data_IF_984954323299
#
_entry.id   IF_984954323299
#
_cell.length_a   1.000
_cell.length_b   1.000
_cell.length_c   1.000
_cell.angle_alpha   90.00
_cell.angle_beta   90.00
_cell.angle_gamma   90.00
#
_symmetry.space_group_name_H-M   'P 1'
#
loop_
_entity.id
_entity.type
_entity.pdbx_description
1 polymer ?
#
# COMPACT_ATOMS: atom_id res chain seq x y z
N UNK A 1 4.89 17.90 7.37
CA UNK A 1 3.19 19.04 7.32
C UNK A 1 2.82 19.26 5.97
N UNK A 2 1.84 19.33 5.71
CA UNK A 2 1.20 19.90 4.82
C UNK A 2 1.97 21.13 4.70
N UNK A 3 2.43 21.71 3.39
CA UNK A 3 3.13 23.18 2.86
C UNK A 3 1.70 23.74 2.47
N UNK A 4 0.94 24.53 3.06
CA UNK A 4 -0.15 25.65 2.20
C UNK A 4 -0.22 26.08 1.07
N UNK A 5 -0.94 25.89 0.11
CA UNK A 5 -0.48 26.84 -1.20
C UNK A 5 -1.91 27.98 -1.46
N UNK A 6 -2.97 27.65 -0.14
CA UNK A 6 -3.77 28.55 -0.17
C UNK A 6 -3.48 29.73 0.96
N UNK A 7 -4.69 30.82 0.76
CA UNK A 7 -4.28 32.48 1.91
C UNK A 7 -3.42 33.21 1.69
N UNK A 8 -2.43 32.96 0.69
CA UNK A 8 -1.65 33.99 0.13
C UNK A 8 -0.04 33.49 0.73
N UNK A 9 -0.17 32.06 1.84
CA UNK A 9 0.97 31.65 2.50
C UNK A 9 1.97 31.93 2.06
N UNK A 10 3.15 32.28 2.28
CA UNK A 10 4.32 32.01 1.67
C UNK A 10 4.45 34.06 0.88
N UNK A 11 3.66 34.33 0.77
CA UNK A 11 4.03 35.92 0.33
C UNK A 11 2.80 36.81 1.25
N UNK A 12 2.25 36.54 1.86
CA UNK A 12 1.60 37.53 2.74
C UNK A 12 2.41 36.87 4.41
N UNK A 13 3.15 38.02 4.72
CA UNK A 13 4.06 37.87 6.16
C UNK A 13 2.83 37.89 7.40
N UNK A 14 1.88 38.63 7.28
CA UNK A 14 0.87 37.77 7.91
C UNK A 14 0.28 36.69 8.19
N UNK A 15 0.22 35.66 7.24
CA UNK A 15 -0.14 34.13 7.29
C UNK A 15 1.10 33.40 7.69
N UNK A 16 0.71 32.75 8.45
CA UNK A 16 1.95 31.29 9.28
C UNK A 16 1.01 30.60 9.60
N UNK A 17 1.61 29.57 9.51
CA UNK A 17 1.16 27.89 10.22
C UNK A 17 1.64 28.05 11.71
N UNK A 18 0.90 26.63 12.07
CA UNK A 18 0.68 26.58 13.57
C UNK A 18 2.30 25.93 14.09
N UNK A 19 2.80 26.02 13.39
CA UNK A 19 4.11 24.98 13.50
C UNK A 19 5.26 26.28 13.60
N UNK A 20 5.22 27.44 12.74
CA UNK A 20 6.05 28.75 12.61
C UNK A 20 5.44 29.51 14.26
N UNK A 21 4.34 29.35 14.75
CA UNK A 21 3.58 30.52 15.51
C UNK A 21 4.34 29.28 17.18
N UNK A 22 4.37 27.78 16.47
CA UNK A 22 5.05 27.44 17.68
C UNK A 22 6.41 28.10 17.77
N UNK A 23 7.11 28.16 16.91
CA UNK A 23 8.24 28.69 16.85
C UNK A 23 8.88 30.50 17.54
N UNK A 24 7.80 30.76 17.24
CA UNK A 24 7.85 32.26 17.46
C UNK A 24 7.53 32.57 19.50
N UNK A 25 6.72 31.68 19.46
CA UNK A 25 6.03 31.21 20.82
C UNK A 25 7.27 30.85 21.33
N UNK A 26 8.57 30.28 20.95
CA UNK A 26 9.60 30.09 21.99
C UNK A 26 10.57 30.97 22.31
N UNK A 27 10.44 32.22 21.54
CA UNK A 27 11.21 32.97 21.61
C UNK A 27 10.48 34.43 21.63
N UNK A 28 9.52 34.43 21.85
CA UNK A 28 8.47 36.07 22.68
C UNK A 28 6.80 35.90 21.94
N UNK A 29 6.31 37.02 22.23
CA UNK A 29 5.11 36.91 21.85
C UNK A 29 4.90 37.38 20.32
N UNK A 30 3.73 37.18 19.24
CA UNK A 30 3.77 37.97 18.27
C UNK A 30 3.29 39.42 18.99
N UNK A 31 3.28 40.17 17.49
CA UNK A 31 3.18 41.56 17.53
C UNK A 31 1.41 41.92 18.02
N UNK A 32 1.20 41.08 16.78
CA UNK A 32 -0.66 40.87 16.53
C UNK A 32 -1.22 40.87 17.66
N UNK A 33 -2.29 41.49 17.73
CA UNK A 33 -3.28 41.87 18.87
C UNK A 33 -4.15 41.10 18.44
N UNK A 34 -4.83 40.99 17.03
CA UNK A 34 -5.81 40.16 16.57
C UNK A 34 -5.58 38.95 15.99
N UNK A 35 -5.65 37.77 16.55
CA UNK A 35 -4.92 36.35 15.57
C UNK A 35 -6.45 35.53 15.31
N UNK A 36 -6.38 34.91 14.47
CA UNK A 36 -7.40 34.25 13.87
C UNK A 36 -6.71 32.87 13.11
N UNK A 37 -7.23 31.52 14.02
CA UNK A 37 -6.44 29.94 13.61
C UNK A 37 -7.65 30.05 12.34
N UNK A 38 -7.09 29.06 11.34
CA UNK A 38 -7.88 29.08 10.05
C UNK A 38 -7.74 27.04 10.28
N UNK A 39 -8.80 26.27 11.36
CA UNK A 39 -9.01 24.87 10.92
C UNK A 39 -8.66 24.45 9.69
N UNK A 40 -8.50 23.17 9.82
CA UNK A 40 -8.20 22.11 8.72
C UNK A 40 -7.57 22.29 7.25
N UNK A 41 -6.58 22.98 7.48
CA UNK A 41 -5.85 23.32 6.06
C UNK A 41 -4.95 22.07 5.81
N UNK A 42 -5.39 21.41 4.46
CA UNK A 42 -4.45 20.57 3.82
C UNK A 42 -5.12 18.83 4.48
N UNK A 43 -6.15 19.16 5.26
CA UNK A 43 -6.65 17.98 5.56
C UNK A 43 -8.71 18.14 5.35
N UNK A 44 -9.01 16.74 5.54
CA UNK A 44 -10.67 16.89 5.11
C UNK A 44 -10.41 17.78 4.12
N UNK A 45 -10.07 17.10 2.87
CA UNK A 45 -10.19 17.53 1.36
C UNK A 45 -10.00 16.59 0.46
N UNK A 46 -10.72 16.16 0.00
CA UNK A 46 -10.24 14.95 -1.60
C UNK A 46 -10.64 13.81 -0.43
N UNK A 47 -9.33 12.70 -0.61
CA UNK A 47 -9.43 11.59 -0.19
C UNK A 47 -8.42 11.74 1.25
N UNK A 48 -8.14 12.93 1.48
CA UNK A 48 -7.24 13.17 2.91
C UNK A 48 -7.84 13.03 4.25
N UNK A 49 -8.32 12.33 4.69
CA UNK A 49 -8.39 12.18 6.62
C UNK A 49 -8.47 13.39 7.34
N UNK A 50 -9.00 12.95 8.54
CA UNK A 50 -8.52 14.67 9.63
C UNK A 50 -7.03 13.70 10.25
N UNK A 51 -6.23 15.20 10.65
CA UNK A 51 -4.82 15.12 11.35
C UNK A 51 -4.77 14.39 12.28
N UNK A 52 -5.83 14.46 13.25
CA UNK A 52 -5.87 14.00 14.60
C UNK A 52 -5.67 14.97 15.92
N UNK A 53 -4.31 15.55 15.91
CA UNK A 53 -3.34 16.38 16.38
C UNK A 53 -3.70 17.82 16.13
N UNK A 54 -4.36 18.23 15.12
CA UNK A 54 -4.42 19.97 15.00
C UNK A 54 -5.67 21.09 15.93
N UNK A 55 -6.56 19.58 16.06
CA UNK A 55 -7.85 20.68 17.13
C UNK A 55 -7.04 20.85 18.47
N UNK A 56 -6.38 19.84 18.80
CA UNK A 56 -5.99 20.25 20.43
C UNK A 56 -4.42 20.93 20.43
N UNK A 57 -4.13 20.89 19.53
CA UNK A 57 -2.77 21.81 19.22
C UNK A 57 -2.86 23.23 19.58
N UNK A 58 -4.06 23.60 18.31
CA UNK A 58 -4.64 24.78 18.02
C UNK A 58 -5.46 25.37 19.21
N UNK A 59 -6.31 24.65 19.69
CA UNK A 59 -6.93 25.15 20.82
C UNK A 59 -5.46 25.37 22.22
N UNK A 60 -4.37 24.46 22.70
CA UNK A 60 -3.50 25.06 23.12
C UNK A 60 -2.90 26.05 22.81
N UNK A 61 -2.40 26.91 21.97
CA UNK A 61 -1.95 27.70 21.33
C UNK A 61 -2.84 29.20 21.75
N UNK A 62 -4.26 28.60 21.03
CA UNK A 62 -4.88 29.61 21.51
C UNK A 62 -5.21 30.40 22.74
N UNK A 63 -5.52 29.25 24.10
CA UNK A 63 -5.23 29.22 25.47
C UNK A 63 -3.96 30.36 25.42
N UNK A 64 -3.14 29.77 25.05
CA UNK A 64 -1.92 30.49 25.55
C UNK A 64 -1.46 31.94 25.16
N UNK A 65 -1.92 32.25 23.58
CA UNK A 65 -2.37 33.38 23.55
C UNK A 65 -3.18 34.26 23.60
N UNK A 66 -4.17 33.87 24.51
CA UNK A 66 -5.47 34.70 25.32
C UNK A 66 -5.13 34.81 25.94
N UNK A 67 -4.37 34.18 27.12
CA UNK A 67 -3.29 34.31 28.27
C UNK A 67 -2.53 35.87 28.57
N UNK A 68 -2.21 35.95 26.97
CA UNK A 68 -1.18 36.96 26.84
C UNK A 68 -1.96 38.11 26.40
N UNK A 69 -3.18 38.08 26.17
CA UNK A 69 -3.77 39.52 26.20
C UNK A 69 -4.01 39.57 25.02
N UNK A 70 -3.79 38.72 23.94
CA UNK A 70 -3.97 38.81 22.27
C UNK A 70 -5.41 38.28 22.38
N UNK A 71 -6.19 38.66 21.14
CA UNK A 71 -7.85 38.75 21.00
C UNK A 71 -7.54 37.25 20.07
N UNK A 72 -8.16 36.54 20.21
CA UNK A 72 -8.28 34.73 19.48
C UNK A 72 -9.35 34.68 19.12
N UNK A 73 -9.54 34.32 17.68
CA UNK A 73 -10.63 33.44 17.10
C UNK A 73 -10.11 32.10 16.46
N UNK A 74 -10.95 31.39 16.30
CA UNK A 74 -10.95 30.03 15.52
C UNK A 74 -12.11 29.62 14.50
N UNK A 75 -11.48 29.42 13.26
CA UNK A 75 -12.27 29.47 12.35
C UNK A 75 -12.18 27.53 12.02
N UNK A 76 -13.64 27.53 12.02
CA UNK A 76 -13.83 25.33 12.20
C UNK A 76 -14.59 24.49 11.81
N UNK A 77 -14.38 23.14 11.14
CA UNK A 77 -15.31 22.57 11.01
C UNK A 77 -15.99 21.58 11.46
N UNK A 78 -15.43 21.30 12.69
CA UNK A 78 -15.60 20.13 13.48
C UNK A 78 -14.71 20.13 14.54
N UNK A 79 -14.63 20.47 15.77
CA UNK A 79 -13.49 20.68 16.85
C UNK A 79 -13.83 18.84 17.38
N UNK A 80 -12.77 18.24 17.44
CA UNK A 80 -12.05 17.07 17.49
C UNK A 80 -11.50 16.83 18.75
N UNK A 81 -11.62 16.85 19.75
CA UNK A 81 -11.44 17.03 21.40
C UNK A 81 -11.49 15.80 21.92
N UNK A 82 -11.07 14.61 21.19
CA UNK A 82 -11.42 13.29 21.67
C UNK A 82 -10.82 12.85 22.71
N UNK A 83 -9.50 13.09 23.00
CA UNK A 83 -8.58 12.61 24.00
C UNK A 83 -8.69 13.18 25.22
N UNK A 84 -8.08 12.40 26.57
CA UNK A 84 -8.27 12.96 27.74
C UNK A 84 -7.80 14.00 28.50
N UNK A 85 -8.74 15.06 28.53
CA UNK A 85 -8.30 16.07 28.56
C UNK A 85 -8.44 17.09 27.93
N UNK A 86 -8.64 16.74 26.29
CA UNK A 86 -8.68 17.73 25.25
C UNK A 86 -9.95 18.49 25.34
N UNK A 87 -11.47 17.92 25.77
CA UNK A 87 -11.92 18.69 26.24
C UNK A 87 -12.21 19.91 27.30
N UNK A 88 -11.78 19.22 28.32
CA UNK A 88 -11.72 20.54 29.66
C UNK A 88 -10.13 21.64 28.88
N UNK A 89 -9.65 21.59 28.01
CA UNK A 89 -8.73 22.47 27.54
C UNK A 89 -9.49 22.63 26.13
N UNK A 90 -10.52 22.80 25.94
CA UNK A 90 -11.15 23.32 25.25
C UNK A 90 -12.43 24.16 25.45
N UNK A 91 -13.03 23.67 26.95
CA UNK A 91 -13.55 24.34 27.53
C UNK A 91 -12.90 25.71 28.36
N UNK A 92 -11.39 25.54 28.78
CA UNK A 92 -10.79 26.39 29.30
C UNK A 92 -10.34 27.12 28.30
N UNK A 93 -10.33 27.06 26.98
CA UNK A 93 -9.58 27.96 26.08
C UNK A 93 -11.00 28.88 26.06
N UNK A 94 -12.54 28.25 25.66
CA UNK A 94 -14.10 29.16 25.56
C UNK A 94 -14.05 29.96 26.92
N UNK A 95 -14.14 30.02 27.94
CA UNK A 95 -13.61 30.21 29.37
C UNK A 95 -12.82 31.70 29.13
N UNK A 96 -11.82 31.43 28.85
CA UNK A 96 -10.06 32.70 28.76
C UNK A 96 -10.85 32.99 27.24
N UNK A 97 -11.76 33.69 26.87
CA UNK A 97 -12.53 34.13 25.48
C UNK A 97 -11.77 33.75 24.27
N UNK A 98 -11.65 32.65 23.89
CA UNK A 98 -11.33 32.41 22.75
C UNK A 98 -12.74 32.17 22.19
N UNK A 99 -12.87 33.09 20.88
CA UNK A 99 -14.40 32.68 20.51
C UNK A 99 -13.84 31.63 18.98
N UNK A 100 -14.92 30.93 18.90
CA UNK A 100 -15.26 29.68 18.20
C UNK A 100 -16.16 30.09 16.76
N UNK A 101 -15.60 30.18 15.34
CA UNK A 101 -16.56 30.31 14.44
C UNK A 101 -16.57 29.08 13.61
N UNK A 102 -18.11 28.49 13.30
CA UNK A 102 -18.24 27.04 12.70
C UNK A 102 -18.52 27.52 11.58
N UNK A 103 -17.57 27.04 10.81
CA UNK A 103 -18.19 27.08 9.00
C UNK A 103 -18.12 26.00 8.36
N UNK A 104 -19.00 25.86 7.13
CA UNK A 104 -19.33 24.35 6.42
C UNK A 104 -18.88 23.11 6.35
N UNK A 105 -18.79 22.20 6.40
CA UNK A 105 -18.05 21.07 7.24
C UNK A 105 -17.70 20.15 5.51
N UNK A 106 -18.83 20.52 5.04
CA UNK A 106 -18.77 19.74 3.68
C UNK A 106 -17.80 20.77 2.18
N UNK A 107 -17.04 21.65 2.77
CA UNK A 107 -16.68 23.00 2.09
C UNK A 107 -15.29 22.65 2.48
N UNK A 108 -14.01 22.62 1.46
CA UNK A 108 -12.60 23.26 2.49
C UNK A 108 -12.40 24.92 2.88
N UNK A 109 -11.39 25.02 3.52
CA UNK A 109 -11.36 26.59 4.33
C UNK A 109 -11.49 27.64 3.38
N UNK A 110 -10.50 27.36 2.26
CA UNK A 110 -10.40 28.39 1.02
C UNK A 110 -11.62 28.62 0.04
N UNK A 111 -12.69 28.05 0.30
CA UNK A 111 -13.71 28.27 -0.46
C UNK A 111 -14.64 28.94 0.35
N UNK A 112 -14.66 28.75 1.92
CA UNK A 112 -15.97 29.92 2.49
C UNK A 112 -14.88 30.53 3.08
N UNK A 113 -13.81 30.78 3.45
CA UNK A 113 -12.78 31.93 4.22
C UNK A 113 -12.14 32.68 3.26
N UNK A 114 -12.72 33.87 3.00
CA UNK A 114 -11.57 35.23 2.16
C UNK A 114 -11.25 35.55 3.29
N UNK A 115 -9.81 36.35 2.66
CA UNK A 115 -8.95 37.00 3.30
C UNK A 115 -9.08 38.30 2.35
N UNK A 116 -9.17 39.03 2.90
CA UNK A 116 -9.28 40.88 2.42
C UNK A 116 -8.88 42.19 3.52
N UNK A 117 -8.15 43.00 2.85
CA UNK A 117 -8.04 44.12 3.52
C UNK A 117 -7.70 43.85 5.15
N UNK A 118 -7.19 42.88 5.49
CA UNK A 118 -7.51 42.90 7.16
C UNK A 118 -8.55 42.32 7.40
N UNK A 119 -9.58 41.83 6.93
CA UNK A 119 -10.72 40.94 7.84
C UNK A 119 -10.60 39.48 6.99
N UNK A 120 -10.91 38.55 7.86
CA UNK A 120 -11.28 37.19 7.55
C UNK A 120 -13.00 37.45 7.38
N UNK A 121 -13.46 36.98 5.93
CA UNK A 121 -15.22 36.97 5.76
C UNK A 121 -15.26 35.41 5.68
N UNK A 122 -16.17 34.96 6.34
CA UNK A 122 -16.80 33.81 6.38
C UNK A 122 -18.18 33.57 7.00
N UNK A 123 -18.78 32.66 6.63
CA UNK A 123 -19.95 32.48 6.68
C UNK A 123 -20.63 31.36 8.28
N UNK A 124 -20.71 31.92 9.08
CA UNK A 124 -21.19 31.34 10.48
C UNK A 124 -22.25 30.35 10.37
N UNK A 125 -21.92 28.92 10.45
CA UNK A 125 -23.43 27.88 10.42
C UNK A 125 -24.53 28.35 11.40
N UNK A 126 -23.62 28.75 12.61
CA UNK A 126 -24.60 28.90 13.83
C UNK A 126 -25.56 29.64 14.14
N UNK A 127 -24.66 30.94 13.36
CA UNK A 127 -25.48 32.32 13.52
C UNK A 127 -25.83 32.51 12.22
N UNK A 128 -25.90 32.24 10.94
CA UNK A 128 -26.57 31.71 10.22
C UNK A 128 -26.32 33.42 9.41
N UNK A 129 -25.60 33.50 9.53
CA UNK A 129 -25.00 34.99 8.68
C UNK A 129 -23.71 35.26 8.21
N UNK A 130 -23.10 35.90 7.42
CA UNK A 130 -21.85 36.59 7.08
C UNK A 130 -21.31 37.34 7.65
N UNK A 131 -20.26 37.31 8.49
CA UNK A 131 -19.59 37.53 9.36
C UNK A 131 -18.18 38.28 8.90
N UNK A 132 -17.74 39.35 9.33
CA UNK A 132 -16.29 40.13 9.19
C UNK A 132 -15.40 39.87 10.31
N UNK A 133 -14.54 39.55 10.31
CA UNK A 133 -13.45 39.49 11.74
C UNK A 133 -11.83 39.93 11.32
N UNK A 134 -12.47 41.32 11.74
CA UNK A 134 -10.90 41.98 11.98
C UNK A 134 -9.78 41.21 12.32
N UNK A 135 -8.30 41.12 11.50
CA UNK A 135 -7.45 39.88 12.21
C UNK A 135 -6.19 40.56 11.42
N UNK A 136 -5.12 40.47 12.72
CA UNK A 136 -3.51 40.84 12.31
C UNK A 136 -3.16 39.61 11.71
N UNK A 137 -2.99 38.62 12.32
CA UNK A 137 -2.05 37.69 11.81
C UNK A 137 -3.32 36.22 11.47
N UNK A 138 -2.89 35.54 10.62
CA UNK A 138 -3.69 34.43 10.50
C UNK A 138 -2.77 33.33 10.27
N UNK A 139 -3.24 32.29 11.19
CA UNK A 139 -2.30 31.19 11.40
C UNK A 139 -3.42 29.95 11.05
N UNK A 140 -2.78 28.85 10.31
CA UNK A 140 -3.14 28.01 9.39
C UNK A 140 -2.49 27.14 10.36
N UNK A 141 -3.24 25.89 10.74
CA UNK A 141 -3.59 25.09 11.61
C UNK A 141 -3.11 23.88 10.16
N UNK A 142 -2.47 23.62 9.78
CA UNK A 142 -1.95 22.14 8.96
C UNK A 142 -2.37 21.15 9.42
N UNK A 143 -2.22 20.25 8.33
CA UNK A 143 -2.34 18.58 8.53
C UNK A 143 -0.80 18.01 8.76
N UNK A 144 -0.96 16.70 8.81
CA UNK A 144 0.04 15.78 8.38
C UNK A 144 0.12 14.93 7.21
N UNK A 145 1.22 15.17 6.20
CA UNK A 145 1.11 14.66 4.98
C UNK A 145 1.79 13.04 4.98
N UNK A 146 2.01 11.77 4.52
CA UNK A 146 2.91 10.96 4.43
C UNK A 146 4.26 11.81 4.02
N UNK A 147 5.57 10.99 4.68
CA UNK A 147 6.72 11.47 4.43
C UNK A 147 6.91 10.88 2.46
N UNK A 148 7.79 11.55 1.35
CA UNK A 148 7.91 10.89 0.54
C UNK A 148 9.88 10.38 0.61
N UNK A 149 9.61 9.20 0.44
CA UNK A 149 10.76 8.52 0.82
C UNK A 149 10.82 6.89 0.26
N UNK A 150 11.91 5.78 -0.17
CA UNK A 150 11.62 4.97 -0.60
C UNK A 150 12.07 3.76 0.08
N UNK A 151 11.39 4.00 1.25
CA UNK A 151 11.53 2.93 2.25
C UNK A 151 10.62 2.15 2.40
N UNK A 152 8.89 2.70 1.56
CA UNK A 152 8.21 1.59 0.76
C UNK A 152 9.01 0.33 0.04
N UNK A 153 9.54 0.92 -1.05
CA UNK A 153 10.56 -0.06 -1.89
C UNK A 153 11.43 -0.43 -1.42
N UNK A 154 12.50 -0.09 -0.52
CA UNK A 154 13.52 -0.22 0.21
C UNK A 154 13.20 -2.14 1.33
N UNK A 155 11.59 -1.85 2.06
CA UNK A 155 11.19 -2.67 3.26
C UNK A 155 9.91 -3.55 2.69
N UNK A 156 9.61 -2.99 1.36
CA UNK A 156 8.20 -3.64 0.65
C UNK A 156 7.49 -3.52 1.62
N UNK A 157 6.90 -1.86 1.88
CA UNK A 157 5.40 -2.12 2.87
C UNK A 157 4.85 -1.36 1.66
N UNK A 158 3.36 -1.92 1.93
CA UNK A 158 2.66 -1.31 1.58
C UNK A 158 2.03 -0.19 1.83
N UNK A 159 1.04 1.12 1.56
CA UNK A 159 0.67 2.31 1.45
C UNK A 159 -0.71 2.02 1.60
N UNK A 160 -1.23 2.70 2.58
CA UNK A 160 -3.00 2.73 2.76
C UNK A 160 -3.18 4.16 1.83
N UNK A 161 -4.73 4.26 1.52
CA UNK A 161 -5.25 4.92 0.29
C UNK A 161 -4.55 6.67 0.84
N UNK A 162 -4.30 7.16 2.04
CA UNK A 162 -4.46 8.30 2.70
C UNK A 162 -2.81 8.08 2.69
N UNK A 163 -2.10 7.63 2.23
CA UNK A 163 -0.94 7.52 1.60
C UNK A 163 0.17 7.57 2.38
N UNK A 164 0.00 6.88 3.84
CA UNK A 164 1.02 6.44 5.27
C UNK A 164 1.51 5.25 5.07
N UNK A 165 1.98 4.43 5.83
CA UNK A 165 2.44 2.72 6.00
C UNK A 165 1.27 2.15 6.33
N UNK A 166 1.06 1.17 5.57
CA UNK A 166 -0.02 0.09 6.09
C UNK A 166 -0.16 -0.81 7.21
N UNK A 167 -0.29 -0.84 8.48
CA UNK A 167 -0.40 -1.67 9.56
C UNK A 167 -0.99 -3.32 8.73
N UNK A 168 -0.57 -4.31 9.32
CA UNK A 168 -1.06 -5.84 8.76
C UNK A 168 -2.47 -5.52 9.10
N UNK A 169 -3.14 -5.32 10.39
CA UNK A 169 -4.40 -5.13 10.55
C UNK A 169 -4.89 -3.97 11.67
N UNK A 170 -6.03 -3.04 11.60
CA UNK A 170 -6.28 -1.75 12.25
C UNK A 170 -6.09 -2.40 13.96
N UNK A 171 -6.42 -3.78 13.83
CA UNK A 171 -6.99 -4.08 15.52
C UNK A 171 -6.07 -4.96 15.77
N UNK A 172 -5.84 -6.17 15.00
CA UNK A 172 -5.11 -7.32 15.65
C UNK A 172 -3.70 -7.03 15.30
N UNK A 173 -2.95 -6.31 14.43
CA UNK A 173 -1.68 -5.73 14.03
C UNK A 173 -1.61 -4.53 13.94
N UNK A 174 -2.02 -3.23 14.45
CA UNK A 174 -2.01 -2.00 14.33
C UNK A 174 -0.49 -1.49 14.52
N UNK A 175 0.59 -1.76 14.66
CA UNK A 175 1.96 -1.61 14.82
C UNK A 175 3.10 -2.63 13.53
N UNK A 176 2.40 -3.50 13.43
CA UNK A 176 3.21 -4.90 12.40
C UNK A 176 2.48 -4.25 11.21
N UNK A 177 3.41 -4.78 10.17
CA UNK A 177 3.12 -5.13 8.66
C UNK A 177 2.84 -5.95 8.11
N UNK A 178 2.72 -6.55 6.71
CA UNK A 178 3.02 -7.68 5.88
C UNK A 178 3.96 -8.21 6.13
N UNK A 179 5.32 -7.62 6.48
CA UNK A 179 6.57 -8.12 6.12
C UNK A 179 7.33 -8.13 7.45
N UNK A 180 7.29 -9.60 8.11
CA UNK A 180 7.57 -9.91 9.40
C UNK A 180 9.18 -9.62 9.28
N UNK A 181 8.68 -9.21 10.73
CA UNK A 181 10.24 -8.54 11.92
C UNK A 181 10.60 -7.02 11.31
N UNK A 182 9.31 -6.49 10.51
CA UNK A 182 9.52 -5.01 10.34
C UNK A 182 8.14 -4.64 11.01
N UNK A 183 7.81 -3.53 11.53
CA UNK A 183 7.34 -2.68 12.72
C UNK A 183 6.86 -1.36 12.30
N UNK A 184 5.99 -0.75 12.54
CA UNK A 184 5.32 0.57 12.58
C UNK A 184 5.52 1.75 13.88
N UNK A 185 5.69 2.90 14.11
CA UNK A 185 5.35 3.61 14.75
C UNK A 185 5.80 4.99 14.87
N UNK A 186 4.26 6.06 15.06
CA UNK A 186 4.60 7.45 15.45
C UNK A 186 3.55 7.89 13.86
N UNK A 187 3.69 8.95 13.25
CA UNK A 187 3.40 9.40 12.44
C UNK A 187 3.31 9.04 11.12
N UNK A 188 4.23 7.80 11.16
CA UNK A 188 4.77 6.93 9.59
C UNK A 188 3.62 5.99 9.26
N UNK A 189 2.88 5.46 10.22
CA UNK A 189 1.72 4.72 9.76
C UNK A 189 0.46 5.38 9.89
N UNK A 190 0.13 6.92 9.65
CA UNK A 190 -1.04 7.69 10.07
C UNK A 190 -0.84 9.17 10.69
N UNK A 191 -1.59 9.98 10.48
CA UNK A 191 -1.80 10.89 11.17
C UNK A 191 -2.14 10.70 12.67
N UNK A 192 -1.91 11.35 13.79
CA UNK A 192 -2.03 10.78 15.36
C UNK A 192 -1.14 12.39 16.17
N UNK A 193 -1.17 11.80 17.82
CA UNK A 193 -0.71 13.09 18.29
C UNK A 193 0.22 12.38 19.22
N UNK A 194 1.42 13.25 19.84
CA UNK A 194 2.28 12.25 20.63
C UNK A 194 1.74 11.35 21.68
N UNK A 195 0.95 11.24 22.06
CA UNK A 195 0.65 10.78 23.51
C UNK A 195 0.30 9.06 22.28
N UNK A 196 -1.04 8.69 21.43
CA UNK A 196 -0.46 7.63 20.57
C UNK A 196 0.76 7.48 19.56
N UNK A 197 1.08 8.43 19.53
CA UNK A 197 2.93 7.95 18.67
C UNK A 197 3.91 7.13 19.88
N UNK A 198 3.89 7.84 21.21
CA UNK A 198 4.56 7.04 21.98
C UNK A 198 3.78 5.83 22.72
N UNK A 199 2.61 6.07 22.85
CA UNK A 199 1.91 4.43 22.84
C UNK A 199 2.27 3.31 21.75
N UNK A 200 2.09 3.91 20.37
CA UNK A 200 2.52 2.87 19.52
C UNK A 200 3.82 2.24 19.05
N UNK A 201 5.48 3.33 19.77
CA UNK A 201 6.27 2.92 19.43
C UNK A 201 6.91 1.99 20.57
N UNK A 202 5.99 2.27 22.09
CA UNK A 202 6.05 1.00 23.06
C UNK A 202 5.51 -0.56 22.83
N UNK A 203 4.10 -0.24 22.01
CA UNK A 203 4.19 -1.62 20.99
C UNK A 203 4.45 -2.19 20.18
N UNK A 204 5.07 -1.51 19.22
CA UNK A 204 6.25 -1.54 18.47
C UNK A 204 7.37 -2.33 18.84
N UNK A 205 7.85 -1.53 20.00
CA UNK A 205 9.31 -2.41 20.70
C UNK A 205 8.63 -3.47 21.47
N UNK A 206 7.70 -3.67 22.15
CA UNK A 206 7.24 -4.89 22.60
C UNK A 206 7.19 -6.11 21.71
N UNK A 207 7.11 -5.70 20.53
CA UNK A 207 6.55 -7.04 19.66
C UNK A 207 7.51 -7.52 18.67
N UNK A 208 8.48 -6.80 18.65
CA UNK A 208 9.49 -6.41 18.49
C UNK A 208 11.04 -7.29 18.90
N UNK A 209 10.76 -6.51 20.53
CA UNK A 209 11.07 -7.41 21.96
C UNK A 209 10.76 -8.78 21.87
N UNK A 210 9.63 -9.00 22.01
CA UNK A 210 9.25 -10.30 21.64
C UNK A 210 9.49 -11.55 20.58
N UNK A 211 10.11 -10.84 19.59
CA UNK A 211 10.62 -11.77 18.72
C UNK A 211 12.22 -11.52 18.89
N UNK A 212 13.03 -10.82 19.25
CA UNK A 212 14.11 -11.03 19.47
C UNK A 212 14.37 -11.99 20.57
N UNK A 213 14.08 -11.91 21.79
CA UNK A 213 13.92 -12.52 23.09
C UNK A 213 13.46 -14.19 22.97
N UNK A 214 13.20 -14.67 22.21
CA UNK A 214 12.69 -15.74 21.45
C UNK A 214 14.41 -16.93 20.78
N UNK A 215 15.41 -16.14 20.72
CA UNK A 215 16.81 -16.07 20.07
C UNK A 215 16.59 -17.23 18.98
N UNK A 216 15.49 -17.67 18.66
CA UNK A 216 15.61 -18.30 17.29
C UNK A 216 14.18 -17.58 16.79
N UNK A 217 14.23 -17.52 15.78
CA UNK A 217 12.29 -17.64 14.69
C UNK A 217 12.63 -19.54 14.00
N UNK A 218 11.46 -19.39 13.79
CA UNK A 218 10.83 -20.52 12.56
C UNK A 218 10.42 -20.05 11.51
N UNK A 219 11.48 -20.77 10.70
CA UNK A 219 11.28 -20.23 9.21
C UNK A 219 10.30 -21.07 9.00
N UNK A 220 9.19 -20.60 7.99
CA UNK A 220 8.21 -21.41 6.81
C UNK A 220 8.95 -22.08 6.50
N UNK A 221 8.63 -23.62 6.02
CA UNK A 221 9.47 -24.29 5.14
C UNK A 221 9.74 -24.32 3.65
N UNK A 222 9.17 -23.71 3.16
CA UNK A 222 8.77 -22.72 1.87
C UNK A 222 10.39 -23.16 0.78
N UNK A 223 11.56 -23.79 1.64
CA UNK A 223 12.34 -23.79 0.75
C UNK A 223 13.26 -24.46 -0.18
N UNK A 224 13.47 -23.82 -1.10
CA UNK A 224 13.47 -25.07 -2.32
C UNK A 224 14.29 -26.41 -2.18
N UNK A 225 14.14 -27.54 -2.63
CA UNK A 225 14.87 -28.54 -2.39
C UNK A 225 16.11 -29.24 -3.65
N UNK A 226 16.84 -30.01 -3.50
CA UNK A 226 17.57 -30.03 -4.74
C UNK A 226 17.16 -31.72 -4.84
N UNK A 227 16.75 -32.48 -5.53
CA UNK A 227 16.65 -33.69 -6.20
C UNK A 227 17.96 -34.30 -6.76
N UNK A 228 18.74 -34.36 -6.06
CA UNK A 228 20.53 -35.04 -6.75
C UNK A 228 20.29 -35.70 -8.23
N UNK A 229 19.57 -36.83 -8.20
CA UNK A 229 19.73 -37.73 -8.94
C UNK A 229 18.83 -37.07 -10.49
N UNK A 230 18.37 -36.19 -10.51
CA UNK A 230 17.94 -35.16 -11.72
C UNK A 230 18.72 -33.91 -11.96
N UNK A 231 20.25 -33.54 -11.08
CA UNK A 231 20.88 -32.87 -11.61
C UNK A 231 21.95 -32.69 -12.31
N UNK A 232 22.14 -31.89 -13.48
CA UNK A 232 22.53 -32.64 -14.12
C UNK A 232 24.33 -31.46 -14.35
N UNK A 233 24.63 -30.26 -13.02
CA UNK A 233 25.65 -29.33 -12.48
C UNK A 233 25.75 -28.11 -13.37
N UNK A 234 24.62 -28.01 -14.50
CA UNK A 234 24.33 -26.60 -15.24
C UNK A 234 24.56 -25.48 -14.79
N UNK A 235 24.43 -25.20 -13.43
CA UNK A 235 24.40 -23.97 -12.54
C UNK A 235 23.78 -22.93 -12.91
N UNK A 236 22.76 -22.60 -14.06
CA UNK A 236 21.65 -22.05 -14.39
C UNK A 236 20.81 -21.57 -12.74
N UNK A 237 20.49 -22.19 -12.17
CA UNK A 237 19.93 -22.14 -10.36
C UNK A 237 20.72 -21.25 -9.70
N UNK A 238 22.23 -21.00 -9.98
CA UNK A 238 23.17 -20.49 -8.84
C UNK A 238 22.49 -19.10 -9.51
N UNK A 239 22.69 -18.66 -10.64
CA UNK A 239 22.80 -17.47 -11.05
C UNK A 239 21.47 -16.61 -10.75
N UNK A 240 20.42 -17.14 -10.77
CA UNK A 240 18.71 -16.47 -10.76
C UNK A 240 18.36 -15.89 -9.53
N UNK A 241 18.96 -17.14 -8.58
CA UNK A 241 19.14 -16.62 -7.06
C UNK A 241 19.10 -15.32 -6.63
N UNK A 242 18.55 -14.88 -6.35
CA UNK A 242 18.22 -13.02 -5.69
C UNK A 242 18.72 -12.83 -4.48
N UNK A 243 18.94 -14.34 -3.80
CA UNK A 243 19.35 -13.88 -2.22
C UNK A 243 21.09 -14.93 -2.12
N UNK A 244 21.57 -15.51 -3.33
CA UNK A 244 22.81 -16.00 -3.41
C UNK A 244 22.14 -17.24 -2.38
N UNK A 245 21.49 -18.12 -2.21
CA UNK A 245 21.04 -19.14 -1.37
C UNK A 245 21.44 -20.77 -2.00
N UNK A 246 21.94 -20.91 -3.60
CA UNK A 246 22.56 -21.94 -3.94
C UNK A 246 24.25 -21.41 -4.42
N UNK A 247 24.73 -22.71 -3.70
CA UNK A 247 26.24 -22.79 -3.82
C UNK A 247 26.74 -23.80 -5.06
N UNK A 248 27.52 -23.36 -5.91
CA UNK A 248 28.19 -24.12 -7.13
C UNK A 248 28.83 -25.15 -5.85
N UNK A 249 29.06 -26.57 -6.51
CA UNK A 249 29.62 -27.25 -5.72
C UNK A 249 30.85 -28.02 -6.72
N UNK A 250 31.57 -28.43 -7.32
CA UNK A 250 32.13 -28.62 -8.16
C UNK A 250 32.15 -28.07 -10.01
N UNK A 251 33.14 -28.24 -10.63
CA UNK A 251 33.04 -27.44 -11.86
C UNK A 251 31.27 -27.80 -12.71
N UNK A 252 30.84 -26.77 -13.50
CA UNK A 252 29.66 -26.88 -14.32
C UNK A 252 29.94 -27.69 -15.48
N UNK A 253 28.48 -28.99 -15.30
CA UNK A 253 28.37 -30.31 -15.95
C UNK A 253 28.25 -31.28 -15.30
N UNK A 254 29.10 -32.76 -15.53
CA UNK A 254 28.41 -33.85 -14.83
C UNK A 254 29.00 -33.99 -13.20
N UNK A 255 30.17 -33.05 -13.56
CA UNK A 255 31.28 -33.31 -12.02
C UNK A 255 31.05 -32.55 -11.32
N UNK A 256 29.83 -31.95 -11.53
CA UNK A 256 29.34 -30.39 -10.58
C UNK A 256 27.71 -30.61 -10.06
N UNK A 257 27.32 -30.19 -9.33
CA UNK A 257 25.73 -30.18 -8.42
C UNK A 257 26.54 -28.66 -7.73
N UNK A 258 24.72 -28.35 -7.00
CA UNK A 258 24.72 -26.98 -5.92
C UNK A 258 24.22 -27.82 -4.62
N UNK A 259 24.25 -26.82 -3.61
CA UNK A 259 23.66 -27.04 -2.48
C UNK A 259 22.90 -25.48 -2.04
N UNK A 260 21.81 -26.24 -1.51
CA UNK A 260 20.62 -24.90 -1.30
C UNK A 260 21.07 -24.59 0.63
N UNK A 261 20.95 -23.20 0.46
CA UNK A 261 21.80 -23.17 1.76
C UNK A 261 20.03 -22.90 2.48
N UNK A 262 19.48 -23.80 3.24
CA UNK A 262 18.35 -23.46 3.82
C UNK A 262 17.77 -21.85 4.41
N UNK A 263 19.07 -22.02 4.74
CA UNK A 263 18.86 -20.48 6.04
C UNK A 263 18.50 -18.80 5.11
N UNK A 264 19.22 -19.47 3.94
CA UNK A 264 19.26 -17.86 2.87
C UNK A 264 18.27 -18.16 2.07
N UNK A 265 17.51 -19.32 1.84
CA UNK A 265 16.87 -19.30 0.64
C UNK A 265 15.04 -18.86 0.83
N UNK A 266 14.74 -18.16 0.57
CA UNK A 266 13.53 -17.15 1.07
C UNK A 266 12.26 -17.97 0.20
N UNK A 267 12.52 -18.79 -0.38
CA UNK A 267 11.32 -20.05 -1.10
C UNK A 267 10.45 -18.74 -2.30
N UNK A 268 10.93 -17.91 -3.16
CA UNK A 268 10.64 -17.45 -4.18
C UNK A 268 10.19 -18.12 -5.44
N UNK A 269 11.14 -19.87 -5.44
CA UNK A 269 10.81 -20.63 -6.63
C UNK A 269 11.59 -20.39 -7.87
N UNK A 270 12.16 -19.32 -8.20
CA UNK A 270 12.62 -18.65 -9.50
C UNK A 270 13.67 -20.04 -9.36
N UNK A 271 14.70 -20.43 -8.82
CA UNK A 271 15.94 -21.50 -9.08
C UNK A 271 14.61 -23.08 -9.72
N UNK A 272 13.68 -23.40 -9.02
CA UNK A 272 12.52 -24.62 -9.40
C UNK A 272 12.04 -24.43 -10.98
N UNK A 273 11.84 -22.83 -11.45
CA UNK A 273 11.17 -22.19 -12.61
C UNK A 273 12.11 -22.45 -13.46
N UNK A 274 13.63 -22.12 -13.22
CA UNK A 274 14.75 -22.65 -14.04
C UNK A 274 15.36 -23.52 -14.58
N UNK A 275 14.64 -24.39 -13.45
CA UNK A 275 15.69 -25.72 -13.63
C UNK A 275 14.90 -26.51 -14.98
N UNK A 276 15.26 -26.90 -16.09
CA UNK A 276 14.83 -27.68 -17.32
C UNK A 276 15.14 -28.99 -16.98
N UNK A 277 15.41 -30.03 -15.73
CA UNK A 277 15.54 -31.38 -15.10
C UNK A 277 14.53 -31.49 -14.30
N UNK A 278 13.61 -30.50 -13.71
CA UNK A 278 12.66 -30.63 -12.53
C UNK A 278 13.81 -30.95 -11.13
N UNK A 279 15.07 -30.75 -11.17
CA UNK A 279 16.05 -31.51 -10.04
C UNK A 279 15.64 -30.36 -8.76
N UNK A 280 14.93 -29.28 -8.74
CA UNK A 280 14.60 -28.34 -8.02
C UNK A 280 13.31 -27.98 -8.11
N UNK A 281 12.73 -28.99 -6.46
CA UNK A 281 11.32 -28.58 -5.80
C UNK A 281 11.18 -27.46 -5.14
N UNK A 282 9.66 -27.02 -5.27
CA UNK A 282 9.53 -26.15 -3.91
C UNK A 282 8.33 -26.78 -3.08
N UNK A 283 8.83 -27.20 -2.07
CA UNK A 283 7.87 -27.83 -0.87
C UNK A 283 6.40 -27.04 -0.68
N UNK A 284 5.55 -27.18 -0.51
CA UNK A 284 4.13 -27.11 -0.23
C UNK A 284 3.89 -26.39 -1.87
N UNK A 285 4.75 -25.96 -3.15
CA UNK A 285 4.30 -25.27 -4.52
C UNK A 285 4.68 -26.23 -4.81
N UNK A 286 4.74 -27.97 -5.20
CA UNK A 286 5.28 -28.64 -6.07
C UNK A 286 4.51 -28.68 -7.17
N UNK A 287 5.31 -28.95 -8.86
CA UNK A 287 4.88 -28.79 -9.52
C UNK A 287 3.41 -29.74 -10.09
N UNK A 288 3.18 -30.78 -9.33
CA UNK A 288 2.17 -31.87 -9.14
C UNK A 288 1.46 -30.94 -8.69
N UNK A 289 1.29 -30.30 -7.46
CA UNK A 289 0.43 -30.00 -6.50
C UNK A 289 -0.53 -28.77 -7.23
N UNK A 290 0.46 -27.61 -8.45
CA UNK A 290 0.02 -26.30 -8.82
C UNK A 290 -0.59 -27.07 -10.38
N UNK A 291 -0.16 -28.51 -10.99
CA UNK A 291 -0.94 -28.97 -12.17
C UNK A 291 -2.32 -29.69 -11.51
N UNK A 292 -2.44 -30.16 -10.45
CA UNK A 292 -3.73 -30.56 -9.36
C UNK A 292 -4.61 -29.38 -9.61
N UNK A 293 -4.51 -28.61 -9.10
CA UNK A 293 -4.78 -27.16 -8.64
C UNK A 293 -5.80 -26.72 -10.18
N UNK A 294 -4.72 -26.86 -11.37
CA UNK A 294 -5.28 -26.66 -12.37
C UNK A 294 -5.77 -27.28 -12.86
N UNK A 295 -5.92 -28.36 -12.92
CA UNK A 295 -6.87 -29.57 -13.87
C UNK A 295 -8.16 -29.54 -12.64
N UNK A 296 -8.24 -29.45 -11.46
CA UNK A 296 -9.66 -29.07 -10.67
C UNK A 296 -10.17 -27.77 -10.70
N UNK A 297 -9.49 -26.88 -11.52
CA UNK A 297 -10.03 -25.92 -11.56
C UNK A 297 -10.57 -25.92 -12.91
N UNK A 298 -10.58 -26.68 -13.70
CA UNK A 298 -11.31 -26.48 -15.22
C UNK A 298 -12.38 -27.48 -15.29
N UNK A 299 -12.61 -28.97 -14.71
CA UNK A 299 -13.14 -29.76 -14.73
C UNK A 299 -14.59 -29.09 -15.28
N UNK A 300 -15.21 -28.43 -15.03
CA UNK A 300 -16.52 -28.12 -15.87
C UNK A 300 -16.43 -26.33 -16.88
N UNK A 301 -16.79 -26.86 -17.99
CA UNK A 301 -17.09 -25.53 -18.55
C UNK A 301 -15.49 -25.12 -19.06
N UNK A 302 -13.97 -25.79 -18.91
CA UNK A 302 -13.19 -24.97 -19.27
C UNK A 302 -12.70 -23.87 -20.11
N UNK A 303 -13.72 -23.89 -21.15
CA UNK A 303 -13.31 -22.60 -22.44
C UNK A 303 -14.38 -21.33 -21.60
N UNK A 304 -15.18 -21.54 -20.61
CA UNK A 304 -15.85 -20.23 -20.00
C UNK A 304 -14.96 -19.85 -18.85
N UNK A 305 -13.36 -20.39 -18.91
CA UNK A 305 -12.55 -19.96 -17.17
C UNK A 305 -11.12 -19.59 -17.41
N UNK A 306 -10.87 -18.31 -16.90
CA UNK A 306 -9.46 -18.01 -17.08
C UNK A 306 -8.33 -18.22 -15.77
N UNK A 307 -7.35 -18.97 -15.81
CA UNK A 307 -6.18 -19.30 -14.96
C UNK A 307 -5.78 -18.04 -14.45
N UNK A 308 -5.82 -17.98 -13.18
CA UNK A 308 -5.42 -16.53 -12.50
C UNK A 308 -4.08 -17.28 -11.62
N UNK A 309 -2.85 -17.14 -12.44
CA UNK A 309 -1.43 -17.65 -11.38
C UNK A 309 -1.13 -16.67 -10.96
N UNK A 310 -1.51 -16.41 -9.60
CA UNK A 310 -0.93 -14.94 -8.27
C UNK A 310 0.09 -15.12 -7.70
N UNK A 311 0.86 -14.38 -7.24
CA UNK A 311 1.59 -14.32 -6.56
C UNK A 311 0.94 -14.15 -5.45
N UNK A 312 1.25 -14.81 -4.25
CA UNK A 312 0.87 -14.55 -2.51
C UNK A 312 1.12 -13.14 -2.26
N UNK A 313 1.90 -12.63 -2.79
CA UNK A 313 2.35 -11.26 -1.14
C UNK A 313 1.48 -10.27 -2.64
N UNK A 314 1.44 -9.95 -3.39
CA UNK A 314 0.84 -9.10 -3.66
C UNK A 314 -0.66 -9.28 -4.91
N UNK A 315 -0.86 -9.78 -5.45
CA UNK A 315 -2.06 -10.37 -6.23
C UNK A 315 -2.62 -10.90 -5.75
N UNK A 316 -2.60 -11.93 -5.06
CA UNK A 316 -3.09 -12.59 -3.92
C UNK A 316 -3.75 -11.71 -3.09
N UNK A 317 -2.96 -11.04 -2.62
CA UNK A 317 -3.18 -10.26 -1.33
C UNK A 317 -4.05 -8.68 -1.93
N UNK A 318 -4.01 -8.51 -3.03
CA UNK A 318 -5.17 -7.74 -3.82
C UNK A 318 -6.35 -7.62 -5.04
N UNK A 319 -6.32 -9.59 -4.59
CA UNK A 319 -7.74 -10.32 -4.84
C UNK A 319 -8.20 -10.09 -3.58
N UNK A 320 -7.52 -10.56 -2.32
CA UNK A 320 -8.26 -10.26 -0.96
C UNK A 320 -8.79 -8.90 -0.65
N UNK A 321 -7.94 -7.88 -0.93
CA UNK A 321 -8.09 -6.47 -0.99
C UNK A 321 -9.39 -6.10 -1.47
N UNK A 322 -9.83 -6.65 -2.87
CA UNK A 322 -10.85 -6.71 -3.79
C UNK A 322 -12.29 -7.24 -2.87
N UNK A 323 -12.25 -8.07 -2.48
CA UNK A 323 -13.10 -8.76 -1.73
C UNK A 323 -13.63 -8.22 -0.31
N UNK A 324 -12.53 -7.47 0.36
CA UNK A 324 -12.74 -6.06 1.40
C UNK A 324 -13.26 -5.22 1.24
N UNK A 325 -12.93 -4.69 0.05
CA UNK A 325 -13.68 -3.48 -0.83
C UNK A 325 -15.14 -4.07 -1.22
N UNK A 326 -15.50 -5.21 -0.99
CA UNK A 326 -16.83 -5.66 -1.68
C UNK A 326 -16.80 -5.61 -3.31
N UNK A 327 -15.76 -5.19 -4.18
CA UNK A 327 -15.47 -4.88 -5.58
C UNK A 327 -16.19 -6.38 -6.01
N UNK A 328 -16.70 -6.39 -7.14
CA UNK A 328 -17.56 -7.39 -7.90
C UNK A 328 -16.64 -7.89 -9.11
N UNK A 329 -16.43 -8.93 -9.36
CA UNK A 329 -15.77 -9.70 -10.79
C UNK A 329 -16.54 -10.62 -11.24
N UNK A 330 -16.11 -10.89 -12.57
CA UNK A 330 -17.01 -11.93 -13.11
C UNK A 330 -16.72 -13.40 -12.56
N UNK A 331 -17.48 -14.51 -12.62
CA UNK A 331 -16.98 -16.12 -11.87
C UNK A 331 -16.04 -17.03 -12.56
N UNK A 332 -15.46 -16.30 -13.48
CA UNK A 332 -14.68 -17.08 -14.60
C UNK A 332 -13.40 -16.93 -14.13
N UNK A 333 -12.86 -16.37 -13.07
CA UNK A 333 -11.68 -16.37 -12.37
C UNK A 333 -11.36 -17.69 -11.61
N UNK A 334 -10.03 -18.22 -11.85
CA UNK A 334 -9.84 -19.47 -10.73
C UNK A 334 -8.27 -19.50 -10.61
N UNK A 335 -8.13 -18.57 -9.54
CA UNK A 335 -6.98 -18.38 -8.29
C UNK A 335 -6.12 -19.27 -8.12
N UNK A 336 -4.56 -19.51 -8.70
CA UNK A 336 -4.18 -20.33 -7.94
C UNK A 336 -2.87 -19.84 -7.86
N UNK A 337 -2.48 -19.59 -6.58
CA UNK A 337 -1.29 -19.16 -5.76
C UNK A 337 -0.09 -20.01 -5.79
N UNK A 338 0.90 -19.19 -6.22
CA UNK A 338 2.46 -19.26 -5.63
C UNK A 338 3.14 -18.13 -5.24
N UNK A 339 3.98 -18.84 -4.03
CA UNK A 339 4.64 -17.48 -3.25
C UNK A 339 5.31 -16.42 -4.30
N UNK A 340 5.60 -16.52 -5.56
CA UNK A 340 6.22 -15.68 -6.09
C UNK A 340 5.61 -15.81 -7.42
N UNK A 341 5.32 -14.64 -8.34
CA UNK A 341 5.14 -15.20 -10.02
C UNK A 341 6.88 -15.71 -10.49
N UNK A 342 7.87 -15.45 -9.69
CA UNK A 342 9.17 -16.18 -10.09
C UNK A 342 8.86 -17.92 -10.19
N UNK A 343 8.16 -18.29 -9.46
CA UNK A 343 7.75 -20.00 -9.27
C UNK A 343 6.94 -20.56 -10.99
N UNK A 344 6.50 -19.45 -11.39
CA UNK A 344 5.48 -20.34 -12.91
C UNK A 344 6.36 -20.18 -13.45
N UNK A 345 6.02 -21.62 -14.31
CA UNK A 345 6.60 -22.33 -15.28
C UNK A 345 5.73 -22.44 -16.88
N UNK A 346 6.67 -22.53 -17.62
CA UNK A 346 5.87 -22.75 -19.10
C UNK A 346 4.89 -23.78 -19.05
N UNK A 347 5.02 -24.90 -18.24
CA UNK A 347 4.58 -26.39 -18.22
C UNK A 347 3.11 -25.70 -17.65
N UNK A 348 2.69 -24.93 -16.75
CA UNK A 348 1.99 -24.65 -16.07
C UNK A 348 0.77 -24.08 -17.60
N UNK A 349 1.37 -23.10 -17.83
CA UNK A 349 0.96 -22.67 -19.07
C UNK A 349 0.23 -23.40 -20.13
N UNK A 350 0.77 -24.33 -20.42
CA UNK A 350 0.69 -25.37 -21.48
C UNK A 350 -0.19 -26.35 -21.27
N UNK A 351 -0.20 -26.44 -19.43
CA UNK A 351 -1.05 -27.86 -19.08
C UNK A 351 -2.54 -27.02 -18.91
N UNK A 352 -2.68 -25.85 -18.61
CA UNK A 352 -3.95 -25.12 -18.39
C UNK A 352 -4.68 -25.00 -20.21
N UNK A 353 -3.67 -24.71 -21.03
CA UNK A 353 -4.54 -24.97 -22.13
C UNK A 353 -4.97 -25.95 -22.77
N UNK A 354 -3.86 -27.16 -22.73
CA UNK A 354 -4.62 -28.60 -22.98
C UNK A 354 -5.41 -29.05 -22.23
N UNK A 355 -6.13 -28.38 -21.10
CA UNK A 355 -7.10 -28.88 -20.12
C UNK A 355 -8.22 -27.52 -20.88
N UNK A 356 -8.32 -27.24 -21.88
CA UNK A 356 -9.34 -25.99 -22.74
C UNK A 356 -9.31 -25.18 -21.67
N UNK A 357 -8.69 -24.55 -20.96
CA UNK A 357 -8.45 -23.35 -20.49
C UNK A 357 -9.18 -22.21 -21.15
N UNK A 358 -10.35 -21.14 -20.96
CA UNK A 358 -10.49 -20.13 -21.87
C UNK A 358 -9.12 -19.33 -21.87
N UNK A 359 -8.69 -18.85 -20.73
CA UNK A 359 -7.64 -17.80 -21.22
C UNK A 359 -6.41 -18.26 -19.65
N UNK A 360 -5.32 -17.67 -19.58
CA UNK A 360 -4.26 -17.62 -18.43
C UNK A 360 -3.76 -16.32 -18.40
N UNK A 361 -3.66 -15.99 -17.15
CA UNK A 361 -3.53 -14.56 -17.12
C UNK A 361 -2.20 -15.02 -15.37
N UNK A 362 -1.23 -14.54 -15.97
CA UNK A 362 -0.13 -14.43 -15.12
C UNK A 362 -0.02 -13.43 -14.22
N UNK A 363 0.30 -13.14 -13.30
CA UNK A 363 0.39 -11.80 -12.48
C UNK A 363 0.78 -11.51 -11.16
N UNK A 364 1.80 -11.00 -10.79
CA UNK A 364 2.64 -10.84 -9.64
C UNK A 364 2.71 -9.26 -8.92
N UNK A 365 3.69 -9.32 -8.16
CA UNK A 365 3.91 -7.55 -8.24
C UNK A 365 4.54 -6.17 -9.06
N UNK A 366 4.62 -5.66 -8.80
CA UNK A 366 4.85 -4.02 -9.88
C UNK A 366 6.24 -4.47 -10.02
N UNK A 367 6.52 -4.16 -11.72
CA UNK A 367 7.95 -3.53 -11.97
C UNK A 367 7.72 -2.01 -11.84
N UNK A 368 8.53 -1.25 -10.71
CA UNK A 368 8.39 -0.07 -10.85
C UNK A 368 10.37 0.32 -12.13
N UNK A 369 9.76 2.04 -12.18
CA UNK A 369 11.08 2.10 -12.78
C UNK A 369 12.04 2.43 -12.49
N UNK A 370 12.45 2.40 -11.72
CA UNK A 370 13.57 1.70 -10.73
C UNK A 370 13.82 0.43 -10.80
N UNK A 371 13.19 -0.40 -10.79
CA UNK A 371 13.35 -1.70 -10.46
C UNK A 371 11.67 -2.87 -10.55
N UNK A 372 11.91 -2.98 -8.88
CA UNK A 372 10.67 -4.13 -8.58
C UNK A 372 10.39 -3.56 -7.22
N UNK A 373 8.83 -3.85 -7.08
CA UNK A 373 8.32 -3.85 -5.62
C UNK A 373 7.93 -5.94 -5.23
N UNK A 374 8.90 -6.77 -5.94
CA UNK A 374 8.60 -7.93 -5.26
C UNK A 374 9.15 -8.09 -3.97
N UNK A 375 8.22 -8.72 -3.19
CA UNK A 375 8.74 -8.93 -1.57
C UNK A 375 10.28 -9.87 -2.01
N UNK A 376 10.34 -10.39 -2.73
CA UNK A 376 11.50 -11.50 -3.79
C UNK A 376 12.99 -10.97 -3.98
N UNK A 377 12.77 -9.43 -3.95
CA UNK A 377 13.93 -8.48 -4.14
C UNK A 377 13.51 -7.96 -5.31
N UNK A 378 13.82 -9.03 -6.94
CA UNK A 378 13.38 -8.72 -8.39
C UNK A 378 12.95 -10.01 -8.89
N UNK A 379 12.83 -11.09 -7.93
CA UNK A 379 12.25 -12.11 -8.76
C UNK A 379 11.52 -12.38 -10.21
N UNK A 380 10.24 -11.16 -10.00
CA UNK A 380 9.38 -11.12 -10.70
C UNK A 380 10.02 -10.86 -12.53
N UNK A 381 11.19 -10.37 -12.18
CA UNK A 381 11.76 -9.45 -13.47
C UNK A 381 12.34 -10.90 -14.47
N UNK A 382 12.53 -11.94 -13.80
CA UNK A 382 12.74 -13.35 -14.11
C UNK A 382 11.37 -13.61 -15.15
N UNK A 383 10.55 -13.58 -14.47
CA UNK A 383 8.99 -13.90 -15.06
C UNK A 383 8.55 -12.71 -16.26
N UNK A 384 9.29 -11.99 -16.07
CA UNK A 384 8.68 -10.49 -17.39
C UNK A 384 9.94 -11.25 -18.96
N UNK A 385 10.86 -11.41 -18.33
CA UNK A 385 11.73 -11.89 -19.66
C UNK A 385 11.40 -13.40 -20.47
N UNK A 386 10.88 -14.82 -19.08
CA UNK A 386 10.29 -15.24 -19.47
C UNK A 386 8.82 -15.14 -20.35
N UNK A 387 7.82 -14.72 -19.77
CA UNK A 387 6.91 -14.42 -20.13
C UNK A 387 6.66 -14.04 -21.88
N UNK A 388 7.88 -13.22 -22.30
CA UNK A 388 7.71 -12.33 -23.35
C UNK A 388 7.88 -13.22 -24.32
N UNK A 389 8.66 -14.55 -23.61
CA UNK A 389 9.30 -16.13 -24.86
C UNK A 389 8.22 -16.71 -24.51
N UNK A 390 7.13 -17.12 -23.56
CA UNK A 390 6.07 -18.06 -23.79
C UNK A 390 4.88 -17.06 -24.83
N UNK A 391 4.51 -16.14 -24.66
CA UNK A 391 3.80 -15.48 -25.14
C UNK A 391 3.82 -15.63 -26.92
N UNK A 392 5.12 -15.43 -27.16
CA UNK A 392 5.39 -15.96 -28.34
C UNK A 392 5.93 -17.23 -29.05
N UNK A 393 5.36 -18.37 -28.31
CA UNK A 393 5.71 -19.31 -28.55
C UNK A 393 4.17 -20.23 -28.75
N UNK A 394 3.40 -20.02 -27.68
CA UNK A 394 2.08 -20.01 -28.03
C UNK A 394 1.09 -19.55 -28.76
N UNK A 395 1.37 -18.08 -29.07
CA UNK A 395 0.71 -17.53 -30.60
C UNK A 395 1.60 -18.37 -31.57
N UNK A 396 2.94 -18.76 -32.08
CA UNK A 396 3.03 -19.64 -32.79
C UNK A 396 2.37 -21.06 -33.11
N UNK A 397 2.03 -21.69 -31.56
CA UNK A 397 0.76 -22.85 -31.65
C UNK A 397 -0.58 -22.25 -31.58
N UNK A 398 -0.71 -21.37 -32.34
CA UNK A 398 -2.48 -20.83 -32.81
C UNK A 398 -2.83 -20.77 -31.74
N UNK A 399 -2.56 -19.95 -30.62
CA UNK A 399 -2.95 -19.62 -29.27
C UNK A 399 -3.42 -18.41 -29.33
N UNK A 400 -4.40 -17.63 -29.44
CA UNK A 400 -4.71 -16.58 -29.50
C UNK A 400 -3.82 -15.20 -28.26
N UNK A 401 -3.15 -14.24 -28.88
CA UNK A 401 -2.30 -13.53 -27.75
C UNK A 401 -3.03 -12.29 -26.64
N UNK A 402 -4.63 -12.66 -26.98
CA UNK A 402 -5.17 -11.76 -25.79
C UNK A 402 -5.02 -13.12 -24.58
N UNK A 403 -5.38 -14.29 -24.79
CA UNK A 403 -5.81 -15.67 -24.15
C UNK A 403 -4.97 -15.38 -22.96
N UNK A 404 -3.25 -15.30 -23.63
CA UNK A 404 -2.61 -15.23 -22.35
C UNK A 404 -1.89 -13.57 -22.20
N UNK A 405 -2.00 -13.56 -20.98
CA UNK A 405 -1.64 -12.16 -20.78
C UNK A 405 -0.79 -12.60 -19.27
N UNK A 406 -0.05 -10.63 -18.78
CA UNK A 406 0.62 -10.43 -17.65
C UNK A 406 0.48 -9.54 -17.56
N UNK A 407 -0.09 -9.34 -15.98
CA UNK A 407 -0.62 -8.24 -15.03
C UNK A 407 0.29 -7.76 -13.91
N UNK A 408 0.78 -6.83 -14.03
CA UNK A 408 1.46 -6.67 -12.49
C UNK A 408 0.30 -5.65 -11.54
N UNK A 409 -0.10 -6.46 -10.59
CA UNK A 409 -0.71 -5.85 -9.37
C UNK A 409 -0.25 -5.77 -8.28
N UNK A 410 -0.23 -4.80 -7.47
CA UNK A 410 0.67 -4.70 -6.10
C UNK A 410 -1.19 -4.94 -5.36
N UNK A 411 -0.38 -5.27 -4.03
CA UNK A 411 -1.63 -5.46 -2.54
C UNK A 411 -2.38 -4.28 -2.26
N UNK A 412 -2.61 -3.13 -3.00
CA UNK A 412 -3.00 -2.38 -2.34
C UNK A 412 -3.81 -1.70 -3.44
N UNK A 413 -4.04 -2.73 -4.76
CA UNK A 413 -4.46 -2.70 -5.93
C UNK A 413 -5.63 -3.49 -6.27
N UNK A 414 -7.02 -3.26 -5.16
CA UNK A 414 -8.34 -4.25 -5.13
C UNK A 414 -9.02 -3.65 -6.48
N UNK A 415 -9.04 -2.87 -6.73
CA UNK A 415 -10.01 -2.08 -8.00
C UNK A 415 -9.21 -2.65 -9.24
N UNK A 416 -7.81 -2.22 -9.53
CA UNK A 416 -7.33 -2.90 -10.99
C UNK A 416 -6.91 -3.96 -10.95
N UNK A 417 -7.11 -5.13 -9.61
CA UNK A 417 -7.47 -6.68 -9.86
C UNK A 417 -8.80 -7.37 -10.41
N UNK A 418 -10.44 -6.56 -9.89
CA UNK A 418 -11.38 -6.72 -9.98
C UNK A 418 -11.61 -6.35 -11.53
N UNK A 419 -11.36 -5.15 -11.85
CA UNK A 419 -11.19 -4.50 -13.60
C UNK A 419 -10.46 -5.66 -14.32
N UNK A 420 -9.35 -5.89 -14.13
CA UNK A 420 -8.48 -7.05 -14.97
C UNK A 420 -9.23 -8.29 -14.83
N UNK A 421 -9.96 -9.06 -13.52
CA UNK A 421 -10.79 -10.04 -13.66
C UNK A 421 -11.62 -10.01 -14.57
N UNK A 422 -12.73 -8.81 -15.16
CA UNK A 422 -13.07 -7.96 -15.54
C UNK A 422 -12.63 -8.67 -17.36
N UNK A 423 -11.92 -7.28 -17.52
CA UNK A 423 -11.62 -7.64 -19.01
C UNK A 423 -10.78 -9.35 -19.59
N UNK A 424 -10.27 -10.14 -18.66
CA UNK A 424 -10.36 -11.22 -18.51
C UNK A 424 -11.29 -12.29 -19.59
N UNK A 425 -12.70 -11.93 -18.32
CA UNK A 425 -14.03 -12.56 -18.84
C UNK A 425 -14.23 -12.65 -20.03
N UNK A 426 -14.58 -10.83 -20.61
CA UNK A 426 -14.47 -10.65 -21.76
C UNK A 426 -13.60 -11.64 -22.99
N UNK A 427 -12.46 -11.69 -22.63
CA UNK A 427 -11.64 -12.82 -24.01
C UNK A 427 -11.94 -13.95 -23.64
N UNK A 428 -12.53 -14.28 -22.52
CA UNK A 428 -12.99 -16.12 -22.24
C UNK A 428 -14.07 -15.97 -22.79
N UNK A 429 -15.56 -15.38 -22.57
CA UNK A 429 -16.27 -15.25 -22.85
C UNK A 429 -16.68 -15.16 -24.49
N UNK A 430 -15.49 -14.08 -25.30
CA UNK A 430 -15.27 -14.54 -26.82
C UNK A 430 -14.64 -15.84 -27.30
N UNK A 431 -14.19 -16.43 -26.09
CA UNK A 431 -12.93 -17.71 -26.90
C UNK A 431 -14.13 -18.85 -26.81
N UNK A 432 -15.12 -18.49 -25.73
CA UNK A 432 -16.30 -20.00 -25.55
C UNK A 432 -17.52 -19.68 -26.34
N UNK A 433 -17.65 -18.52 -26.97
CA UNK A 433 -18.56 -18.49 -28.06
C UNK A 433 -18.24 -18.87 -29.55
N UNK A 434 -16.84 -18.79 -29.93
CA UNK A 434 -16.17 -18.88 -31.21
C UNK A 434 -16.19 -20.57 -31.03
N UNK A 435 -15.75 -21.32 -30.41
CA UNK A 435 -15.99 -22.44 -30.11
C UNK A 435 -17.52 -23.01 -30.28
N UNK A 436 -17.97 -22.07 -29.89
CA UNK A 436 -19.78 -23.15 -29.76
C UNK A 436 -20.32 -22.84 -31.18
N UNK A 437 -19.50 -21.59 -32.22
CA UNK A 437 -20.46 -21.40 -33.26
C UNK A 437 -19.09 -21.46 -34.61
N UNK A 438 -19.11 -22.82 -34.67
CA UNK A 438 -17.88 -23.34 -35.65
C UNK A 438 -18.03 -22.38 -36.89
N UNK A 439 -19.48 -22.12 -37.50
CA UNK A 439 -19.94 -22.36 -38.90
C UNK A 439 -20.43 -21.05 -39.34
N UNK A 440 -19.64 -19.75 -38.73
CA UNK A 440 -19.58 -18.43 -39.29
C UNK A 440 -18.48 -17.90 -39.46
N UNK A 441 -17.58 -18.76 -39.99
CA UNK A 441 -15.91 -18.55 -40.47
C UNK A 441 -15.95 -18.57 -41.65
#
# INVERSE_FOLDING_TARGET
PYEPTEFNYGNDPRVITNLELENLLKIGEPEAERIAFIACVGSRQDAIGCSRYCCTSMIAQALRLRKMGKKVRVLYKEMRTYSRQAEELYEAASRAGVQFFRYDADQPPQAVINSRDGYLEVFDHMLNAKLRIPTDLIVLVVGLKPTEDNLAEQLKLSRSEDGFYMELHPKLGPVQTAVQGVYLAGTSQGAKDVRESMAQALAAAGKAGALLALGKIEKEPLTARLIPELCVGCMRCVKVCPYGAIEQIGPPGKDGTVKIIEAACMGCGTCAAECNFAAIEMPYFTREQIMAQIEASLQEKAEEKCVVLTCNWCSYAGADLAGIEKRQYPTSSRIIRTMCSARFEEEFIAHAFDHGAGAVLVTGCRLTETGSDCHYNNANQLTWKRFKHWQRKFERKGIDPERLQLRWISAAEGKEFAEKMAEMDEVVQRYARDIKQPEKA
#
